data_IF_681578219629
#
_entry.id   IF_681578219629
#
_cell.length_a   1.000
_cell.length_b   1.000
_cell.length_c   1.000
_cell.angle_alpha   90.00
_cell.angle_beta   90.00
_cell.angle_gamma   90.00
#
_symmetry.space_group_name_H-M   'P 1'
#
loop_
_entity.id
_entity.type
_entity.pdbx_description
1 polymer ?
#
# COMPACT_ATOMS: atom_id res chain seq x y z
N UNK A 1 7.36 24.91 2.31
CA UNK A 1 7.11 23.59 3.01
C UNK A 1 9.12 23.14 3.48
N UNK A 2 8.38 22.97 4.54
CA UNK A 2 9.96 22.33 5.69
C UNK A 2 9.72 20.75 5.42
N UNK A 3 10.88 20.14 5.49
CA UNK A 3 11.40 18.90 5.68
C UNK A 3 10.24 18.03 6.51
N UNK A 4 10.24 18.42 8.18
CA UNK A 4 8.63 18.30 8.60
C UNK A 4 7.57 18.13 7.85
N UNK A 5 7.14 19.23 7.05
CA UNK A 5 5.90 19.15 6.24
C UNK A 5 5.92 17.65 5.44
N UNK A 6 7.19 17.99 4.27
CA UNK A 6 7.09 17.19 3.29
C UNK A 6 7.35 15.66 4.24
N UNK A 7 8.35 15.54 5.12
CA UNK A 7 7.79 14.00 5.64
C UNK A 7 6.24 13.58 6.28
N UNK A 8 5.38 14.29 6.97
CA UNK A 8 4.14 14.03 6.87
C UNK A 8 3.28 13.97 5.56
N UNK A 9 3.32 14.65 4.66
CA UNK A 9 3.11 14.47 3.34
C UNK A 9 3.16 12.89 2.40
N UNK A 10 4.57 13.12 3.01
CA UNK A 10 5.12 11.73 2.67
C UNK A 10 4.32 10.45 3.12
N UNK A 11 4.32 10.76 4.14
CA UNK A 11 3.42 9.10 5.24
C UNK A 11 2.06 9.32 4.79
N UNK A 12 1.47 10.59 4.57
CA UNK A 12 0.21 10.54 3.92
C UNK A 12 -0.52 9.55 2.47
N UNK A 13 0.61 9.79 1.84
CA UNK A 13 0.51 9.65 0.45
C UNK A 13 0.80 7.73 0.55
N UNK A 14 2.04 7.56 1.65
CA UNK A 14 2.43 6.19 1.62
C UNK A 14 1.00 5.39 1.88
N UNK A 15 0.12 5.96 2.80
CA UNK A 15 -1.16 5.63 3.22
C UNK A 15 -2.02 5.18 2.40
N UNK A 16 -2.21 6.07 1.42
CA UNK A 16 -2.83 6.48 0.49
C UNK A 16 -3.34 4.83 -0.37
N UNK A 17 -1.59 5.16 -0.80
CA UNK A 17 -0.90 3.67 -1.58
C UNK A 17 -1.27 1.90 -1.08
N UNK A 18 -1.27 2.17 0.76
CA UNK A 18 -1.68 1.21 0.99
C UNK A 18 -2.54 1.06 1.15
N UNK A 19 -3.86 1.63 1.26
CA UNK A 19 -5.42 1.62 1.25
C UNK A 19 -5.85 1.02 -0.20
N UNK A 20 -4.99 1.03 -1.39
CA UNK A 20 -5.62 0.97 -2.69
C UNK A 20 -5.22 -0.21 -3.05
N UNK A 21 -4.09 -1.27 -2.20
CA UNK A 21 -3.22 -1.77 -2.15
C UNK A 21 -4.35 -2.95 -1.81
N UNK A 22 -4.53 -2.44 -0.48
CA UNK A 22 -5.25 -3.15 0.70
C UNK A 22 -7.07 -3.12 -0.16
N UNK A 23 -7.19 -2.49 -1.18
CA UNK A 23 -8.87 -2.41 -1.34
C UNK A 23 -8.84 -3.50 -2.64
N UNK A 24 -7.84 -3.22 -3.03
CA UNK A 24 -7.53 -4.35 -4.81
C UNK A 24 -7.38 -5.53 -4.05
N UNK A 25 -6.71 -6.16 -2.77
CA UNK A 25 -6.83 -7.69 -2.56
C UNK A 25 -8.49 -7.81 -1.85
N UNK A 26 -9.10 -6.92 -1.33
CA UNK A 26 -10.69 -7.09 -0.94
C UNK A 26 -11.45 -7.54 -2.11
N UNK A 27 -11.37 -7.47 -3.09
CA UNK A 27 -12.20 -7.11 -4.41
C UNK A 27 -11.76 -8.57 -4.70
N UNK A 28 -10.47 -8.91 -5.01
CA UNK A 28 -9.66 -10.05 -5.40
C UNK A 28 -10.68 -10.91 -4.26
N UNK A 29 -10.67 -10.93 -3.24
CA UNK A 29 -11.40 -11.97 -1.93
C UNK A 29 -11.90 -12.28 -2.05
N UNK A 30 -13.66 -11.19 -2.20
CA UNK A 30 -14.92 -10.86 -2.15
C UNK A 30 -15.60 -11.52 -3.27
N UNK A 31 -14.91 -10.65 -4.88
CA UNK A 31 -15.73 -11.05 -5.98
C UNK A 31 -14.59 -11.61 -6.87
N UNK A 32 -13.87 -11.92 -6.70
CA UNK A 32 -12.93 -13.00 -7.25
C UNK A 32 -12.24 -12.72 -8.58
N UNK A 33 -11.52 -13.34 -9.08
CA UNK A 33 -10.21 -12.99 -10.20
C UNK A 33 -10.98 -12.04 -11.06
N UNK A 34 -11.70 -12.46 -11.87
CA UNK A 34 -12.07 -11.83 -13.07
C UNK A 34 -12.42 -10.24 -12.78
N UNK A 35 -12.67 -10.02 -11.31
CA UNK A 35 -13.58 -8.61 -11.28
C UNK A 35 -12.12 -8.10 -10.26
N UNK A 36 -11.06 -8.88 -9.77
CA UNK A 36 -10.00 -8.43 -9.23
C UNK A 36 -8.90 -7.79 -10.51
N UNK A 37 -9.04 -8.31 -11.68
CA UNK A 37 -8.03 -7.75 -12.90
C UNK A 37 -8.47 -6.66 -13.60
N UNK A 38 -9.93 -6.51 -13.30
CA UNK A 38 -10.36 -5.27 -13.61
C UNK A 38 -10.22 -4.12 -12.86
N UNK A 39 -10.19 -4.41 -11.39
CA UNK A 39 -10.27 -3.39 -10.79
C UNK A 39 -8.76 -3.01 -10.49
N UNK A 40 -7.89 -3.88 -10.15
CA UNK A 40 -6.56 -3.58 -10.08
C UNK A 40 -5.62 -2.54 -11.10
N UNK A 41 -6.37 -2.78 -12.11
CA UNK A 41 -5.52 -1.63 -13.05
C UNK A 41 -6.07 -0.28 -12.55
N UNK A 42 -7.04 -0.01 -12.51
CA UNK A 42 -7.98 1.19 -12.17
C UNK A 42 -6.90 1.60 -10.50
N UNK A 43 -6.71 0.59 -9.83
CA UNK A 43 -6.05 1.06 -8.91
C UNK A 43 -4.51 1.45 -8.83
N UNK A 44 -3.68 0.78 -9.96
CA UNK A 44 -2.69 1.04 -10.87
C UNK A 44 -3.05 2.61 -11.11
N UNK A 45 -3.71 2.47 -11.80
CA UNK A 45 -3.56 4.35 -12.29
C UNK A 45 -3.53 5.54 -11.40
N UNK A 46 -4.23 5.02 -10.17
CA UNK A 46 -4.53 5.82 -9.08
C UNK A 46 -3.55 5.97 -8.56
N UNK A 47 -2.17 4.62 -8.33
CA UNK A 47 -1.40 4.44 -7.43
C UNK A 47 -0.11 5.30 -8.35
N UNK A 48 -0.05 5.40 -9.62
CA UNK A 48 0.44 6.85 -10.52
C UNK A 48 0.19 7.61 -10.31
N UNK A 49 -1.04 8.71 -10.40
CA UNK A 49 -0.92 9.82 -10.04
C UNK A 49 -0.86 9.81 -8.63
N UNK A 50 -0.83 9.10 -7.26
CA UNK A 50 -0.45 9.27 -5.84
C UNK A 50 0.95 9.45 -6.12
N UNK A 51 1.69 8.60 -7.15
CA UNK A 51 3.17 8.73 -7.28
C UNK A 51 3.50 10.48 -7.41
N UNK A 52 2.99 10.34 -8.97
CA UNK A 52 3.37 11.71 -9.01
C UNK A 52 3.32 13.06 -8.42
N UNK A 53 2.34 12.60 -7.29
CA UNK A 53 2.21 13.55 -6.51
C UNK A 53 3.29 13.76 -5.54
N UNK A 54 3.58 12.60 -5.11
CA UNK A 54 5.03 12.34 -4.08
C UNK A 54 6.02 12.57 -4.82
N UNK A 55 6.43 12.72 -5.98
CA UNK A 55 7.62 13.27 -7.17
C UNK A 55 8.28 14.51 -6.46
N UNK A 56 6.98 15.35 -6.59
CA UNK A 56 7.21 17.15 -6.12
C UNK A 56 8.11 16.75 -5.19
N UNK A 57 8.11 16.23 -3.87
CA UNK A 57 7.88 16.09 -2.54
C UNK A 57 9.67 15.12 -2.39
N UNK A 58 9.96 14.42 -3.60
CA UNK A 58 10.77 13.21 -3.36
C UNK A 58 12.31 14.22 -4.06
N UNK A 59 11.97 14.71 -5.09
CA UNK A 59 12.88 15.62 -5.42
C UNK A 59 13.39 16.80 -4.61
N UNK A 60 12.62 17.27 -3.76
CA UNK A 60 13.22 17.85 -3.26
C UNK A 60 13.55 17.87 -1.59
N UNK A 61 13.56 16.59 -1.19
CA UNK A 61 13.64 15.96 0.01
C UNK A 61 14.18 14.07 -0.72
N UNK A 62 15.28 13.81 -1.31
CA UNK A 62 15.32 12.56 -2.07
C UNK A 62 15.34 11.32 -0.70
N UNK A 63 16.12 11.78 0.35
CA UNK A 63 15.66 10.96 1.89
C UNK A 63 14.50 10.60 1.99
N UNK A 64 13.44 11.10 1.32
CA UNK A 64 11.82 10.58 1.72
C UNK A 64 11.64 9.78 0.94
N UNK A 65 12.45 9.42 -0.73
CA UNK A 65 12.11 8.11 -1.34
C UNK A 65 12.37 7.01 -0.91
N UNK A 66 10.79 6.21 -0.85
CA UNK A 66 10.66 4.66 0.00
C UNK A 66 11.91 3.88 -0.82
N UNK A 67 12.01 3.24 -0.19
CA UNK A 67 13.09 1.69 -0.98
C UNK A 67 12.44 1.40 -1.55
N UNK A 68 11.09 0.92 -1.76
CA UNK A 68 10.21 0.17 -2.63
C UNK A 68 10.18 0.81 -3.85
N UNK A 69 10.89 2.20 -3.93
CA UNK A 69 10.44 2.98 -5.40
C UNK A 69 12.01 3.47 -5.63
N UNK A 70 13.15 2.69 -5.01
CA UNK A 70 14.21 3.66 -5.57
C UNK A 70 15.02 4.11 -4.33
N UNK A 71 14.32 4.40 -3.41
CA UNK A 71 15.10 5.35 -3.04
C UNK A 71 15.67 4.52 -1.32
N UNK A 72 15.97 5.33 -0.50
CA UNK A 72 16.44 4.70 0.92
C UNK A 72 15.90 4.90 2.31
N UNK A 73 14.76 5.73 2.30
CA UNK A 73 13.40 5.40 3.15
C UNK A 73 13.10 4.30 3.85
N UNK A 74 13.54 4.52 5.13
CA UNK A 74 12.48 2.72 5.65
C UNK A 74 10.93 2.82 5.83
N UNK A 75 10.07 2.63 5.12
CA UNK A 75 8.41 2.86 6.08
C UNK A 75 8.49 2.23 7.22
N UNK A 76 8.20 2.83 7.82
CA UNK A 76 7.13 1.96 9.45
C UNK A 76 6.21 0.98 8.71
N UNK A 77 5.66 -0.26 9.14
CA UNK A 77 4.45 -0.92 8.97
C UNK A 77 3.64 0.10 9.36
N UNK A 78 3.79 0.42 10.99
CA UNK A 78 2.94 0.67 11.36
C UNK A 78 2.02 1.76 11.08
N UNK A 79 2.14 3.09 10.11
CA UNK A 79 1.34 3.61 9.31
C UNK A 79 0.70 3.41 8.78
N UNK A 80 0.42 1.86 8.08
CA UNK A 80 -1.09 1.93 7.84
C UNK A 80 -2.18 1.15 9.00
N UNK A 81 -1.74 1.27 10.00
CA UNK A 81 -2.50 0.68 11.00
C UNK A 81 -3.58 1.83 11.07
N UNK A 82 -5.05 1.70 11.45
CA UNK A 82 -5.23 0.30 11.51
C UNK A 82 -5.41 0.09 9.87
N UNK A 83 -5.64 -1.57 9.54
CA UNK A 83 -5.84 -1.51 8.38
C UNK A 83 -7.48 -1.80 7.70
N UNK A 84 -7.57 -1.32 6.42
CA UNK A 84 -8.67 -1.58 5.93
C UNK A 84 -9.13 -2.86 5.44
N UNK A 85 -8.42 -3.50 5.56
CA UNK A 85 -8.37 -5.63 4.95
C UNK A 85 -6.90 -6.00 5.27
N UNK A 86 -6.88 -7.13 5.88
CA UNK A 86 -5.94 -7.90 6.29
C UNK A 86 -5.50 -8.77 4.59
N UNK A 87 -4.77 -8.90 4.13
CA UNK A 87 -4.33 -9.53 3.25
C UNK A 87 -3.04 -10.31 2.97
N UNK A 88 -2.69 -10.84 4.41
CA UNK A 88 -1.57 -11.24 4.27
C UNK A 88 -1.29 -12.40 4.02
N UNK A 89 -0.89 -13.22 3.19
CA UNK A 89 -1.48 -14.70 2.62
C UNK A 89 -0.78 -15.76 3.72
N UNK A 90 0.57 -15.31 4.16
CA UNK A 90 1.49 -16.06 5.45
C UNK A 90 0.36 -16.04 6.70
N UNK A 91 -0.55 -15.31 7.16
CA UNK A 91 -1.03 -15.56 7.99
C UNK A 91 -2.33 -16.49 7.72
N UNK A 92 -2.56 -16.46 6.50
CA UNK A 92 -3.98 -17.16 5.88
C UNK A 92 -3.89 -18.46 6.02
N UNK A 93 -2.48 -18.61 5.47
CA UNK A 93 -1.86 -20.21 5.47
C UNK A 93 -1.53 -20.81 6.70
N UNK A 94 -1.91 -19.89 7.59
CA UNK A 94 -1.23 -20.41 8.96
C UNK A 94 -2.41 -20.71 9.92
N UNK A 95 -3.71 -19.93 9.20
CA UNK A 95 -4.74 -20.16 9.65
C UNK A 95 -5.20 -21.70 9.09
N UNK A 96 -5.09 -21.86 7.90
CA UNK A 96 -5.81 -22.63 7.02
C UNK A 96 -5.31 -24.41 7.62
N UNK A 97 -4.00 -23.66 8.48
CA UNK A 97 -2.94 -25.20 8.54
C UNK A 97 -3.42 -25.31 10.34
N UNK A 98 -3.89 -24.66 11.10
CA UNK A 98 -4.23 -24.57 12.24
C UNK A 98 -6.02 -25.13 12.34
N UNK A 99 -5.56 -25.04 11.63
CA UNK A 99 -6.59 -25.76 11.98
C UNK A 99 -7.15 -26.00 10.72
N UNK A 100 -6.66 -25.80 10.67
CA UNK A 100 -6.73 -25.60 9.51
C UNK A 100 -7.39 -25.82 8.83
N UNK A 101 -7.77 -25.47 9.06
CA UNK A 101 -8.54 -25.45 8.39
C UNK A 101 -9.17 -24.51 7.74
N UNK A 102 -9.10 -23.83 7.37
CA UNK A 102 -9.75 -24.07 7.25
C UNK A 102 -10.34 -23.08 6.71
N UNK A 103 -9.88 -22.41 6.50
CA UNK A 103 -10.85 -22.59 6.83
C UNK A 103 -11.04 -21.68 6.77
#
# INVERSE_FOLDING_TARGET
MTRDDAAQLNILFLQIVGRLNQSAAFVRDKDGEAEWHLYRRSVGKAMVDVFDLAEVIWARFPELRPKQVGGTYEVDPAIYEPLFYDWDDDKKQQDQDGNQTVC
#
